data_IF_973266138586
#
_entry.id   IF_973266138586
#
_cell.length_a   1.000
_cell.length_b   1.000
_cell.length_c   1.000
_cell.angle_alpha   90.00
_cell.angle_beta   90.00
_cell.angle_gamma   90.00
#
_symmetry.space_group_name_H-M   'P 1'
#
loop_
_entity.id
_entity.type
_entity.pdbx_description
1 polymer ?
#
# COMPACT_ATOMS: atom_id res chain seq x y z
N UNK A 1 29.02 4.85 -10.28
CA UNK A 1 29.19 5.51 -9.37
C UNK A 1 28.72 5.91 -7.89
N UNK A 2 29.23 5.87 -6.90
CA UNK A 2 28.68 6.03 -5.52
C UNK A 2 29.29 7.48 -5.27
N UNK A 3 28.47 8.48 -4.37
CA UNK A 3 28.66 9.50 -3.40
C UNK A 3 29.46 9.06 -2.49
N UNK A 4 30.99 9.09 -1.77
CA UNK A 4 32.09 8.77 -1.01
C UNK A 4 32.33 10.46 -0.09
N UNK A 5 32.99 9.79 1.30
CA UNK A 5 33.52 11.10 1.71
C UNK A 5 35.12 10.32 2.28
N UNK A 6 35.78 10.94 2.90
CA UNK A 6 37.06 10.61 3.67
C UNK A 6 37.04 10.23 4.36
N UNK A 7 37.46 9.15 4.64
CA UNK A 7 37.58 8.19 6.09
C UNK A 7 38.39 8.35 6.87
N UNK A 8 37.71 8.51 8.24
CA UNK A 8 37.90 8.75 9.52
C UNK A 8 37.37 7.74 10.40
N UNK A 9 38.20 7.66 11.48
CA UNK A 9 37.69 6.15 12.87
C UNK A 9 36.11 6.73 12.49
N UNK A 10 35.56 7.99 12.93
CA UNK A 10 34.50 8.84 13.55
C UNK A 10 33.45 8.35 12.36
N UNK A 11 33.83 8.32 11.69
CA UNK A 11 32.81 7.39 10.04
C UNK A 11 32.47 6.08 9.96
N UNK A 12 32.78 5.57 11.18
CA UNK A 12 32.44 3.97 11.25
C UNK A 12 31.17 3.87 11.30
N UNK A 13 30.80 4.58 12.20
CA UNK A 13 29.12 4.74 12.40
C UNK A 13 28.21 4.78 11.57
N UNK A 14 28.61 5.64 10.52
CA UNK A 14 27.73 5.98 9.39
C UNK A 14 28.06 5.57 7.46
N UNK A 15 28.75 4.49 7.96
CA UNK A 15 29.26 3.97 6.59
C UNK A 15 30.59 2.97 7.08
N UNK A 16 31.12 2.64 5.53
CA UNK A 16 32.40 1.55 5.90
C UNK A 16 33.32 2.31 4.88
N UNK A 17 34.22 1.44 5.14
CA UNK A 17 35.52 2.32 4.75
C UNK A 17 35.59 0.71 3.82
N UNK A 18 35.83 1.37 1.92
CA UNK A 18 35.68 0.80 0.83
C UNK A 18 37.01 1.05 -0.32
N UNK A 19 37.45 1.77 0.35
CA UNK A 19 39.25 2.06 -0.26
C UNK A 19 39.99 2.78 0.59
N UNK A 20 41.46 3.03 0.48
CA UNK A 20 41.99 3.84 1.06
C UNK A 20 41.58 5.10 1.23
N UNK A 21 41.82 5.44 2.63
CA UNK A 21 40.98 7.02 2.74
C UNK A 21 39.70 7.55 2.29
N UNK A 22 38.84 6.39 1.61
CA UNK A 22 37.13 6.26 1.56
C UNK A 22 36.05 5.65 1.87
N UNK A 23 35.41 5.92 2.55
CA UNK A 23 33.93 6.18 3.10
C UNK A 23 32.56 5.51 2.03
N UNK A 24 32.21 4.82 2.10
CA UNK A 24 31.05 4.43 1.49
C UNK A 24 29.93 4.85 2.47
N UNK A 25 29.57 5.53 2.79
CA UNK A 25 28.44 6.37 3.52
C UNK A 25 27.00 5.48 3.26
N UNK A 26 25.70 5.29 4.14
CA UNK A 26 25.03 5.15 4.49
C UNK A 26 23.75 6.03 3.32
N UNK A 27 22.98 5.99 2.86
CA UNK A 27 22.57 6.73 2.02
C UNK A 27 20.64 6.01 1.84
N UNK A 28 19.45 6.75 1.71
CA UNK A 28 18.81 6.25 1.36
C UNK A 28 17.74 6.81 -0.63
N UNK A 29 17.78 5.76 -1.40
CA UNK A 29 17.15 5.94 -2.47
C UNK A 29 15.70 5.70 -2.30
N UNK A 30 14.81 6.96 -2.35
CA UNK A 30 13.43 7.55 -2.59
C UNK A 30 12.90 7.66 -3.81
N UNK A 31 11.92 7.41 -4.49
CA UNK A 31 11.54 7.70 -5.74
C UNK A 31 10.03 8.05 -5.53
N UNK A 32 9.12 8.87 -6.08
CA UNK A 32 7.80 9.96 -5.94
C UNK A 32 7.48 10.22 -7.13
N UNK A 33 6.16 9.25 -7.75
CA UNK A 33 5.46 9.12 -8.44
C UNK A 33 4.24 10.02 -8.53
N UNK A 34 3.55 10.86 -9.51
CA UNK A 34 2.41 11.29 -9.47
C UNK A 34 1.48 10.24 -10.21
N UNK A 35 0.34 9.80 -10.08
CA UNK A 35 -0.39 9.00 -10.99
C UNK A 35 -1.47 9.62 -10.98
N UNK A 36 -1.74 10.12 -12.38
CA UNK A 36 -3.37 10.66 -11.97
C UNK A 36 -4.32 9.58 -13.02
N UNK A 37 -4.80 8.75 -11.97
CA UNK A 37 -5.67 8.26 -12.70
C UNK A 37 -6.91 8.61 -12.86
N UNK A 38 -7.64 8.58 -14.11
CA UNK A 38 -9.29 8.59 -14.23
C UNK A 38 -10.16 7.90 -15.08
N UNK A 39 -9.94 6.76 -13.69
CA UNK A 39 -11.12 5.20 -14.17
C UNK A 39 -12.38 6.16 -14.18
N UNK A 40 -12.87 5.73 -16.08
CA UNK A 40 -14.07 5.58 -16.81
C UNK A 40 -14.10 7.30 -16.05
N UNK A 41 -13.23 7.95 -16.30
CA UNK A 41 -13.68 9.38 -16.45
C UNK A 41 -13.16 10.37 -15.12
N UNK A 42 -13.16 11.52 -14.74
CA UNK A 42 -12.40 11.89 -13.37
C UNK A 42 -13.39 12.23 -12.30
N UNK A 43 -14.62 11.57 -12.00
CA UNK A 43 -14.93 11.95 -11.05
C UNK A 43 -14.97 10.01 -10.06
N UNK A 44 -13.91 10.10 -9.55
CA UNK A 44 -13.47 8.92 -8.87
C UNK A 44 -13.73 9.67 -7.27
N UNK A 45 -13.09 7.90 -6.47
CA UNK A 45 -13.40 7.66 -5.09
C UNK A 45 -11.98 6.66 -4.79
N UNK A 46 -11.63 7.26 -3.28
CA UNK A 46 -10.49 6.22 -3.05
C UNK A 46 -11.06 5.29 -2.24
N UNK A 47 -10.78 4.24 -2.08
CA UNK A 47 -11.21 3.64 -0.83
C UNK A 47 -9.69 2.07 -0.57
N UNK A 48 -10.04 1.71 0.57
CA UNK A 48 -9.12 0.32 0.87
C UNK A 48 -10.29 -1.03 1.32
N UNK A 49 -9.74 -1.95 0.71
CA UNK A 49 -11.00 -3.26 0.92
C UNK A 49 -9.48 -4.10 1.55
N UNK A 50 -10.13 -4.07 2.88
CA UNK A 50 -9.46 -4.58 4.30
C UNK A 50 -9.95 -6.38 4.11
N UNK A 51 -9.12 -7.27 4.17
CA UNK A 51 -9.33 -8.11 4.19
C UNK A 51 -9.40 -8.46 5.82
N UNK A 52 -10.72 -9.08 6.96
CA UNK A 52 -10.84 -9.39 8.01
C UNK A 52 -11.59 -10.72 7.85
N UNK A 53 -11.24 -11.83 9.16
CA UNK A 53 -11.69 -13.01 9.46
C UNK A 53 -12.62 -12.78 10.29
N UNK A 54 -13.31 -13.57 9.84
CA UNK A 54 -15.45 -13.60 10.56
C UNK A 54 -15.88 -14.97 10.44
N UNK A 55 -15.92 -15.28 11.83
CA UNK A 55 -16.73 -16.04 11.88
C UNK A 55 -18.40 -16.52 12.01
N UNK A 56 -18.61 -17.39 10.84
CA UNK A 56 -19.95 -17.56 10.26
C UNK A 56 -20.62 -18.82 10.14
N UNK A 57 -22.04 -18.74 10.80
CA UNK A 57 -22.86 -20.34 10.47
C UNK A 57 -22.95 -20.62 8.97
N UNK A 58 -22.81 -21.67 8.60
CA UNK A 58 -23.22 -22.56 7.45
C UNK A 58 -24.68 -22.54 7.11
N UNK A 59 -24.69 -22.25 6.13
CA UNK A 59 -26.38 -21.77 5.46
C UNK A 59 -27.43 -22.72 5.34
N UNK A 60 -26.41 -24.24 4.87
CA UNK A 60 -27.30 -25.18 4.84
C UNK A 60 -27.16 -26.14 6.41
N UNK A 61 -26.66 -25.85 6.76
CA UNK A 61 -26.50 -26.42 8.61
C UNK A 61 -26.19 -25.22 9.40
N UNK A 62 -26.96 -24.61 10.00
CA UNK A 62 -26.65 -23.50 11.17
C UNK A 62 -26.32 -23.99 12.52
N UNK A 63 -26.07 -25.44 12.99
CA UNK A 63 -25.14 -26.07 13.52
C UNK A 63 -23.70 -25.69 14.01
N UNK A 64 -23.45 -26.22 12.36
CA UNK A 64 -22.05 -26.01 12.25
C UNK A 64 -21.32 -24.10 11.68
N UNK A 65 -20.38 -24.05 12.65
CA UNK A 65 -19.79 -22.50 12.40
C UNK A 65 -18.22 -22.65 11.96
N UNK A 66 -17.61 -21.59 11.17
CA UNK A 66 -16.56 -21.68 10.64
C UNK A 66 -16.04 -20.85 9.95
N UNK A 67 -14.52 -20.49 10.03
CA UNK A 67 -14.02 -18.75 10.00
C UNK A 67 -13.75 -18.90 8.37
N UNK A 68 -14.18 -17.63 8.03
CA UNK A 68 -14.48 -17.32 6.42
C UNK A 68 -13.71 -15.85 6.66
N UNK A 69 -12.58 -15.54 5.46
CA UNK A 69 -12.11 -13.81 5.15
C UNK A 69 -13.22 -13.10 4.30
N UNK A 70 -13.57 -11.98 4.70
CA UNK A 70 -14.08 -11.31 3.63
C UNK A 70 -13.60 -9.71 3.66
N UNK A 71 -14.04 -8.88 2.63
CA UNK A 71 -13.61 -7.79 2.59
C UNK A 71 -14.32 -6.53 3.03
N UNK A 72 -13.85 -5.73 3.81
CA UNK A 72 -14.40 -4.36 4.15
C UNK A 72 -13.86 -3.52 3.41
N UNK A 73 -15.13 -2.43 2.72
CA UNK A 73 -14.75 -1.12 2.00
C UNK A 73 -14.74 -0.20 3.37
N UNK A 74 -13.19 0.20 3.31
CA UNK A 74 -13.16 1.93 3.47
C UNK A 74 -12.87 2.60 2.99
N UNK A 75 -14.09 3.44 2.50
CA UNK A 75 -13.62 5.04 1.81
C UNK A 75 -13.44 5.99 2.40
N UNK A 76 -12.25 6.38 1.87
CA UNK A 76 -11.59 7.91 1.94
C UNK A 76 -11.97 9.15 1.58
N UNK A 77 -13.07 9.27 2.39
CA UNK A 77 -13.45 10.61 2.36
C UNK A 77 -13.19 11.53 1.94
N UNK A 78 -11.61 11.96 2.61
CA UNK A 78 -10.81 13.54 2.83
C UNK A 78 -9.42 13.01 2.66
N UNK A 79 -8.60 13.97 1.79
CA UNK A 79 -7.43 13.62 1.91
C UNK A 79 -6.30 13.29 2.73
N UNK A 80 -6.43 13.95 3.63
CA UNK A 80 -5.86 13.48 5.14
C UNK A 80 -6.37 11.69 5.36
N UNK A 81 -7.43 11.22 5.13
CA UNK A 81 -7.97 9.72 5.32
C UNK A 81 -7.41 9.05 4.26
N UNK A 82 -6.59 10.07 3.20
CA UNK A 82 -5.76 9.18 2.11
C UNK A 82 -4.87 8.68 2.48
N UNK A 83 -3.92 9.58 3.30
CA UNK A 83 -2.49 9.18 3.33
C UNK A 83 -2.20 7.72 4.37
N UNK A 84 -1.69 7.01 3.65
CA UNK A 84 -1.55 5.89 3.75
C UNK A 84 -0.20 5.21 3.90
N UNK A 85 0.25 5.12 5.58
CA UNK A 85 1.27 4.37 5.90
C UNK A 85 1.19 2.49 5.60
N UNK A 86 1.51 2.04 4.65
CA UNK A 86 1.33 1.04 3.72
C UNK A 86 1.87 -0.39 5.08
N UNK A 87 1.94 -0.89 5.93
CA UNK A 87 1.83 -1.84 6.49
C UNK A 87 1.90 -3.02 5.57
N UNK A 88 3.44 -3.94 5.34
CA UNK A 88 2.81 -5.37 4.74
C UNK A 88 2.58 -6.62 5.42
N UNK A 89 2.57 -6.16 6.54
CA UNK A 89 2.62 -7.44 7.18
C UNK A 89 0.17 -7.92 7.38
N UNK A 90 -0.03 -5.93 7.55
CA UNK A 90 -1.39 -6.28 7.33
C UNK A 90 -2.24 -5.74 5.46
N UNK A 91 -1.68 -7.03 4.68
CA UNK A 91 -2.25 -6.37 3.17
C UNK A 91 -3.74 -6.10 3.42
N UNK A 92 -3.88 -5.13 2.25
CA UNK A 92 -5.10 -4.59 1.76
C UNK A 92 -4.79 -4.34 0.44
N UNK A 93 -6.15 -3.84 -0.49
CA UNK A 93 -6.10 -3.53 -1.89
C UNK A 93 -6.52 -2.02 -1.34
N UNK A 94 -5.75 -1.19 -2.41
CA UNK A 94 -5.99 0.13 -2.63
C UNK A 94 -6.61 0.46 -4.03
N UNK A 95 -7.87 1.43 -3.84
CA UNK A 95 -8.65 1.35 -4.97
C UNK A 95 -9.08 2.55 -5.59
N UNK A 96 -8.89 2.55 -6.55
CA UNK A 96 -9.63 3.90 -6.91
C UNK A 96 -10.23 3.72 -8.31
N UNK A 97 -11.54 3.98 -8.12
CA UNK A 97 -12.96 3.69 -8.59
C UNK A 97 -13.97 4.60 -8.87
N UNK A 98 -15.04 4.50 -9.85
CA UNK A 98 -16.03 5.11 -9.96
C UNK A 98 -17.23 4.99 -9.70
N UNK A 99 -18.09 5.81 -9.31
CA UNK A 99 -19.45 5.15 -8.84
C UNK A 99 -20.47 4.80 -9.78
N UNK A 100 -20.31 5.48 -11.43
CA UNK A 100 -21.33 6.15 -11.98
C UNK A 100 -20.21 5.14 -13.32
N UNK A 101 -19.64 4.32 -13.28
CA UNK A 101 -19.30 3.56 -14.21
C UNK A 101 -19.10 2.13 -13.66
N UNK A 102 -20.01 0.86 -14.78
CA UNK A 102 -19.97 -0.55 -14.26
C UNK A 102 -19.19 -1.17 -15.64
N UNK A 103 -19.25 -2.67 -14.82
CA UNK A 103 -18.41 -3.56 -16.08
C UNK A 103 -19.64 -3.74 -16.63
N UNK A 104 -19.83 -5.12 -17.65
CA UNK A 104 -20.85 -5.91 -17.99
C UNK A 104 -21.40 -6.80 -17.09
N UNK A 105 -20.90 -6.50 -15.96
CA UNK A 105 -21.72 -7.63 -14.80
C UNK A 105 -22.06 -6.82 -13.77
N UNK A 106 -22.21 -5.50 -14.10
CA UNK A 106 -23.00 -4.93 -12.50
C UNK A 106 -22.08 -4.20 -12.04
N UNK A 107 -20.39 -4.35 -12.15
CA UNK A 107 -19.33 -4.30 -10.99
C UNK A 107 -19.32 -2.70 -10.54
N UNK A 108 -18.92 -2.17 -10.05
CA UNK A 108 -17.68 -0.78 -10.14
C UNK A 108 -16.87 -0.86 -11.07
N UNK A 109 -16.05 -0.37 -11.64
CA UNK A 109 -14.97 -0.24 -12.14
C UNK A 109 -14.01 1.03 -11.79
N UNK A 110 -13.35 0.12 -11.26
CA UNK A 110 -11.76 0.18 -10.42
C UNK A 110 -10.37 -0.11 -11.03
N UNK A 111 -9.54 0.49 -10.71
CA UNK A 111 -8.11 0.14 -10.82
C UNK A 111 -7.40 -0.16 -9.15
#
# INVERSE_FOLDING_TARGET
>A
HIQTSFYTDKERPYGFQIEKNITGGVHHHMAHFKVDLDVGGTSNRFESLDFVLEQVKLTQDPSVTYHQTKFVSNLKRTETKSFIAYNFRTPKYLVVHNNNKRTKFGEIKAY
#
